data_IF_191520649955
#
_entry.id   IF_191520649955
#
_cell.length_a   1.000
_cell.length_b   1.000
_cell.length_c   1.000
_cell.angle_alpha   90.00
_cell.angle_beta   90.00
_cell.angle_gamma   90.00
#
_symmetry.space_group_name_H-M   'P 1'
#
loop_
_entity.id
_entity.type
_entity.pdbx_description
1 polymer ?
#
# COMPACT_ATOMS: atom_id res chain seq x y z
N UNK A 1 -7.54 12.89 4.51
CA UNK A 1 -8.98 12.38 4.46
C UNK A 1 -9.97 12.91 5.87
N UNK A 2 -10.14 14.03 6.11
CA UNK A 2 -11.56 14.66 6.34
C UNK A 2 -11.41 15.90 5.03
N UNK A 3 -10.40 15.66 3.97
CA UNK A 3 -11.24 17.02 2.62
C UNK A 3 -11.78 15.73 2.01
N UNK A 4 -11.75 14.88 1.85
CA UNK A 4 -12.68 13.62 0.98
C UNK A 4 -14.54 13.69 1.69
N UNK A 5 -13.94 13.67 2.69
CA UNK A 5 -15.59 13.47 3.65
C UNK A 5 -16.25 14.64 3.38
N UNK A 6 -15.18 15.73 3.37
CA UNK A 6 -16.24 17.52 3.20
C UNK A 6 -16.78 17.56 1.62
N UNK A 7 -15.63 17.06 0.85
CA UNK A 7 -16.54 17.15 -0.24
C UNK A 7 -17.71 15.88 -0.93
N UNK A 8 -18.03 15.04 -0.26
CA UNK A 8 -19.22 13.96 -0.06
C UNK A 8 -19.95 14.76 0.61
N UNK A 9 -19.71 15.80 2.31
CA UNK A 9 -20.73 16.29 3.10
C UNK A 9 -21.05 17.27 1.94
N UNK A 10 -20.25 17.96 1.07
CA UNK A 10 -21.11 19.35 0.57
C UNK A 10 -22.06 18.99 -0.38
N UNK A 11 -21.92 17.78 -0.95
CA UNK A 11 -22.89 17.45 -1.90
C UNK A 11 -24.20 17.21 -1.02
N UNK A 12 -24.45 16.94 -0.05
CA UNK A 12 -25.95 16.31 0.95
C UNK A 12 -26.41 17.70 1.19
N UNK A 13 -26.28 19.01 0.76
CA UNK A 13 -26.82 20.03 1.18
C UNK A 13 -27.50 20.47 -0.03
N UNK A 14 -28.69 20.04 -0.88
CA UNK A 14 -29.84 20.28 -1.69
C UNK A 14 -31.07 19.66 -2.22
N UNK A 15 -32.07 19.58 -1.05
CA UNK A 15 -33.21 18.88 -1.11
C UNK A 15 -33.84 18.92 -2.77
N UNK A 16 -33.93 17.84 -3.27
CA UNK A 16 -34.59 17.51 -4.70
C UNK A 16 -34.97 16.10 -4.99
N UNK A 17 -35.88 15.54 -4.79
CA UNK A 17 -37.06 14.53 -5.52
C UNK A 17 -36.16 13.43 -5.35
N UNK A 18 -36.34 12.22 -4.86
CA UNK A 18 -35.70 11.20 -4.68
C UNK A 18 -36.22 10.43 -5.77
N UNK A 19 -36.77 10.44 -6.76
CA UNK A 19 -36.86 9.45 -7.79
C UNK A 19 -35.87 9.66 -8.94
N UNK A 20 -34.91 10.47 -9.28
CA UNK A 20 -34.28 11.46 -10.08
C UNK A 20 -32.84 11.36 -10.05
N UNK A 21 -32.69 11.56 -8.58
CA UNK A 21 -30.87 10.86 -8.30
C UNK A 21 -30.45 9.83 -7.94
N UNK A 22 -31.39 8.44 -7.70
CA UNK A 22 -31.38 7.01 -7.79
C UNK A 22 -30.94 6.80 -8.74
N UNK A 23 -31.75 7.47 -9.96
CA UNK A 23 -31.33 6.79 -11.63
C UNK A 23 -29.66 7.67 -12.07
N UNK A 24 -29.63 8.39 -11.58
CA UNK A 24 -28.51 8.80 -11.61
C UNK A 24 -27.19 8.37 -10.95
N UNK A 25 -27.37 7.62 -10.02
CA UNK A 25 -26.29 6.65 -8.99
C UNK A 25 -26.37 5.48 -10.00
N UNK A 26 -27.56 4.56 -10.41
CA UNK A 26 -27.40 3.30 -11.51
C UNK A 26 -26.55 3.71 -12.47
N UNK A 27 -26.90 4.83 -13.75
CA UNK A 27 -26.05 5.04 -14.43
C UNK A 27 -24.77 5.52 -14.29
N UNK A 28 -24.35 6.20 -13.10
CA UNK A 28 -22.71 6.67 -13.12
C UNK A 28 -22.29 5.14 -12.17
N UNK A 29 -22.91 4.23 -11.66
CA UNK A 29 -22.31 3.13 -11.57
C UNK A 29 -21.78 1.95 -12.46
N UNK A 30 -21.73 2.93 -13.96
CA UNK A 30 -21.29 1.74 -14.53
C UNK A 30 -19.60 2.63 -15.21
N UNK A 31 -19.64 3.85 -15.35
CA UNK A 31 -18.73 4.12 -15.28
C UNK A 31 -17.45 4.98 -14.65
N UNK A 32 -17.86 3.77 -13.26
CA UNK A 32 -16.88 4.57 -12.14
C UNK A 32 -16.11 3.41 -11.95
N UNK A 33 -15.38 2.03 -12.93
CA UNK A 33 -14.45 1.16 -12.41
C UNK A 33 -13.45 1.79 -13.01
N UNK A 34 -13.16 2.59 -13.95
CA UNK A 34 -11.23 2.27 -13.86
C UNK A 34 -10.40 3.21 -12.95
N UNK A 35 -11.33 4.51 -11.93
CA UNK A 35 -10.49 5.42 -11.79
C UNK A 35 -9.89 4.63 -10.02
N UNK A 36 -10.58 4.00 -9.45
CA UNK A 36 -9.82 2.99 -8.40
C UNK A 36 -9.18 2.43 -8.30
N UNK A 37 -8.89 1.58 -9.19
CA UNK A 37 -7.28 0.34 -9.27
C UNK A 37 -5.99 1.01 -9.68
N UNK A 38 -6.22 2.37 -10.09
CA UNK A 38 -5.13 3.12 -10.18
C UNK A 38 -4.06 3.26 -8.36
N UNK A 39 -4.84 3.55 -7.82
CA UNK A 39 -4.06 4.29 -6.31
C UNK A 39 -3.91 3.18 -5.75
N UNK A 40 -3.98 1.85 -5.61
CA UNK A 40 -3.63 0.57 -4.92
C UNK A 40 -2.64 0.25 -5.26
N UNK A 41 -2.14 0.22 -6.62
CA UNK A 41 -0.88 -0.40 -7.03
C UNK A 41 0.30 1.02 -6.70
N UNK A 42 0.15 2.25 -6.83
CA UNK A 42 0.79 2.87 -5.95
C UNK A 42 1.49 2.52 -4.23
N UNK A 43 0.63 2.16 -4.38
CA UNK A 43 0.67 2.15 -2.47
C UNK A 43 1.67 1.14 -2.13
N UNK A 44 0.81 -0.19 -2.46
CA UNK A 44 1.72 -1.37 -2.40
C UNK A 44 3.85 -1.53 -3.28
N UNK A 45 3.64 -0.86 -4.24
CA UNK A 45 4.84 -0.30 -4.70
C UNK A 45 6.00 0.20 -3.36
N UNK A 46 5.54 1.54 -3.25
CA UNK A 46 6.02 2.31 -2.15
C UNK A 46 6.46 1.82 -0.78
N UNK A 47 5.27 0.98 -0.53
CA UNK A 47 5.57 0.21 0.87
C UNK A 47 6.66 -0.92 0.72
N UNK A 48 6.66 -1.09 -0.55
CA UNK A 48 7.88 -2.28 -0.92
C UNK A 48 9.02 -1.52 -0.54
N UNK A 49 8.82 -0.28 -1.69
CA UNK A 49 11.01 0.72 -1.47
C UNK A 49 10.97 0.64 -0.08
N UNK A 50 10.16 1.53 0.45
CA UNK A 50 10.52 1.97 2.08
C UNK A 50 10.71 0.88 2.87
N UNK A 51 10.22 -0.72 2.98
CA UNK A 51 10.57 -1.60 3.40
C UNK A 51 12.24 -2.16 2.93
N UNK A 52 12.50 -2.53 1.84
CA UNK A 52 13.80 -2.76 1.32
C UNK A 52 14.43 -1.67 2.06
N UNK A 53 14.62 -0.08 2.23
CA UNK A 53 15.54 0.56 1.90
C UNK A 53 15.54 0.89 4.21
N UNK A 54 14.71 0.37 4.72
CA UNK A 54 14.76 0.02 6.11
C UNK A 54 15.31 -0.94 6.29
N UNK A 55 14.86 -2.28 5.67
CA UNK A 55 15.49 -3.31 5.59
C UNK A 55 17.12 -3.55 5.42
N UNK A 56 17.68 -2.76 4.28
CA UNK A 56 18.89 -2.61 4.47
C UNK A 56 19.94 -2.27 5.08
N UNK A 57 19.42 -0.76 5.71
CA UNK A 57 19.87 -0.23 6.80
C UNK A 57 19.47 -1.36 8.26
N UNK A 58 18.83 -1.93 8.70
CA UNK A 58 18.97 -3.16 9.57
C UNK A 58 19.67 -4.04 9.24
N UNK A 59 19.94 -4.50 8.46
CA UNK A 59 21.09 -5.53 7.89
C UNK A 59 22.32 -5.01 8.47
N UNK A 60 23.32 -4.22 7.94
CA UNK A 60 24.20 -3.55 8.04
C UNK A 60 24.34 -3.45 9.81
N UNK A 61 23.42 -3.37 10.55
CA UNK A 61 24.04 -3.45 12.14
C UNK A 61 23.60 -5.10 12.37
N UNK A 62 23.95 -6.26 11.86
CA UNK A 62 24.22 -7.02 12.30
C UNK A 62 23.76 -8.00 13.61
N UNK A 63 22.98 -7.02 14.29
CA UNK A 63 22.50 -8.28 15.47
C UNK A 63 21.03 -8.58 15.31
N UNK A 64 20.72 -9.58 15.23
CA UNK A 64 19.22 -10.36 15.44
C UNK A 64 19.01 -11.17 14.49
N UNK A 65 17.29 -11.60 14.84
CA UNK A 65 16.37 -12.40 13.84
C UNK A 65 16.16 -11.49 12.53
N UNK A 66 16.48 -11.83 11.75
CA UNK A 66 15.72 -10.79 10.06
C UNK A 66 14.35 -10.48 10.01
N UNK A 67 13.65 -11.88 10.35
CA UNK A 67 12.40 -12.06 10.13
C UNK A 67 11.66 -11.25 11.67
N UNK A 68 12.05 -11.30 12.80
CA UNK A 68 11.60 -10.19 13.78
C UNK A 68 12.02 -8.79 13.47
N UNK A 69 13.46 -8.31 13.20
CA UNK A 69 13.19 -7.04 12.34
C UNK A 69 12.37 -6.28 11.50
N UNK A 70 12.23 -7.31 10.47
CA UNK A 70 11.65 -6.73 9.21
C UNK A 70 9.66 -7.49 9.82
N UNK A 71 9.39 -8.11 10.57
CA UNK A 71 8.11 -7.88 10.80
C UNK A 71 7.95 -6.25 11.58
N UNK A 72 9.11 -5.99 12.45
CA UNK A 72 9.07 -4.56 13.43
C UNK A 72 9.26 -3.16 12.13
N UNK A 73 9.96 -3.44 11.06
CA UNK A 73 9.31 -2.18 10.05
C UNK A 73 8.04 -2.44 9.71
N UNK A 74 7.54 -3.58 9.08
CA UNK A 74 6.12 -3.50 9.02
C UNK A 74 5.08 -2.71 9.68
N UNK A 75 5.55 -3.19 11.53
CA UNK A 75 4.78 -2.10 12.03
C UNK A 75 4.90 -0.68 12.13
N UNK A 76 6.48 -0.30 12.40
CA UNK A 76 6.64 1.29 12.05
C UNK A 76 6.08 1.45 10.99
N UNK A 77 6.05 1.00 9.57
CA UNK A 77 5.84 1.78 8.14
C UNK A 77 4.89 2.12 7.92
N UNK A 78 3.57 1.01 8.55
CA UNK A 78 2.30 0.96 8.45
C UNK A 78 1.55 1.51 9.78
N UNK A 79 2.50 1.91 11.16
CA UNK A 79 1.47 2.35 12.18
C UNK A 79 0.27 1.29 12.77
N UNK A 80 0.83 0.31 12.73
CA UNK A 80 0.35 -0.77 12.73
C UNK A 80 -1.48 -0.66 11.89
N UNK A 81 -1.37 -0.53 10.86
CA UNK A 81 -2.74 0.03 10.39
C UNK A 81 -3.10 -1.39 9.71
N UNK A 82 -4.15 -1.78 10.34
CA UNK A 82 -5.27 -2.87 9.73
C UNK A 82 -5.27 -3.57 8.85
N UNK A 83 -5.23 -2.63 7.67
CA UNK A 83 -5.07 -3.01 6.40
C UNK A 83 -3.69 -3.07 5.72
N UNK A 84 -2.81 -2.19 5.98
CA UNK A 84 -1.47 -1.93 5.46
C UNK A 84 -0.24 -2.89 6.11
N UNK A 85 -0.55 -3.28 6.95
CA UNK A 85 0.23 -4.51 8.45
C UNK A 85 0.27 -5.67 7.71
N UNK A 86 -0.73 -6.20 7.48
CA UNK A 86 -1.17 -8.02 6.73
C UNK A 86 -0.28 -7.44 5.31
N UNK A 87 -0.64 -6.24 4.74
CA UNK A 87 0.54 -6.37 3.29
C UNK A 87 1.54 -6.90 3.60
N UNK A 88 1.89 -5.79 4.25
CA UNK A 88 3.86 -5.41 4.70
C UNK A 88 4.57 -6.97 4.96
N UNK A 89 3.36 -7.56 6.60
CA UNK A 89 4.19 -8.61 6.70
C UNK A 89 3.48 -10.04 6.12
N UNK A 90 2.96 -9.61 4.48
CA UNK A 90 2.84 -10.92 3.66
C UNK A 90 4.28 -10.73 2.74
N UNK A 91 4.76 -9.24 2.89
CA UNK A 91 6.73 -9.41 2.25
C UNK A 91 7.78 -10.21 3.14
N UNK A 92 7.57 -10.10 4.08
CA UNK A 92 8.33 -10.86 5.47
C UNK A 92 8.04 -12.12 5.20
N UNK A 93 6.42 -12.49 5.01
CA UNK A 93 6.48 -14.06 5.37
C UNK A 93 6.97 -14.86 3.78
N UNK A 94 6.46 -14.40 2.32
CA UNK A 94 6.92 -14.68 1.53
C UNK A 94 8.03 -14.73 0.70
N UNK A 95 8.35 -12.97 1.01
CA UNK A 95 9.41 -12.27 -0.22
C UNK A 95 10.72 -12.45 0.94
N UNK A 96 10.91 -12.11 1.60
CA UNK A 96 12.10 -11.90 2.39
C UNK A 96 13.54 -12.49 2.11
N UNK A 97 13.44 -13.69 2.37
CA UNK A 97 14.48 -14.19 1.37
C UNK A 97 14.99 -13.28 0.16
N UNK A 98 13.94 -13.53 -0.43
CA UNK A 98 14.19 -12.60 -2.32
C UNK A 98 15.30 -11.24 -1.60
N UNK A 99 14.12 -10.55 -0.78
CA UNK A 99 14.99 -9.26 -0.47
C UNK A 99 16.23 -9.23 -0.38
N UNK A 100 16.04 -9.71 0.72
CA UNK A 100 17.66 -10.11 1.39
C UNK A 100 18.59 -10.37 0.33
N UNK A 101 18.77 -11.54 -0.30
CA UNK A 101 19.47 -11.81 -1.37
C UNK A 101 19.62 -10.36 -2.41
N UNK A 102 18.38 -9.78 -2.45
CA UNK A 102 18.86 -8.51 -3.68
C UNK A 102 19.64 -7.46 -2.73
N UNK A 103 19.48 -7.66 -1.88
CA UNK A 103 20.30 -6.20 -0.74
C UNK A 103 21.49 -7.07 -0.75
N UNK A 104 22.09 -8.25 -0.50
CA UNK A 104 23.24 -8.65 -0.60
C UNK A 104 24.33 -8.71 -1.82
N UNK A 105 23.29 -8.75 -2.82
CA UNK A 105 23.65 -8.41 -4.33
C UNK A 105 23.72 -6.95 -4.78
N UNK A 106 23.58 -5.70 -3.94
CA UNK A 106 23.38 -4.28 -4.08
C UNK A 106 22.63 -4.06 -5.29
N UNK A 107 21.57 -4.81 -5.28
CA UNK A 107 20.58 -4.76 -6.10
C UNK A 107 19.32 -3.18 -6.03
N UNK A 108 19.03 -2.48 -6.65
CA UNK A 108 18.21 -1.24 -6.24
C UNK A 108 17.09 -1.49 -5.81
N UNK A 109 16.79 -0.61 -4.87
CA UNK A 109 15.14 -1.12 -4.53
C UNK A 109 14.54 -1.30 -5.44
N UNK A 110 13.95 -0.94 -6.08
CA UNK A 110 13.40 -0.58 -7.28
C UNK A 110 13.20 -1.89 -8.11
N UNK A 111 14.39 -2.53 -8.42
CA UNK A 111 14.74 -3.51 -9.05
C UNK A 111 14.00 -5.03 -7.98
N UNK A 112 14.69 -5.00 -7.05
CA UNK A 112 14.09 -5.66 -6.14
C UNK A 112 12.39 -5.83 -6.00
N UNK A 113 12.11 -4.46 -5.47
CA UNK A 113 10.48 -4.73 -5.60
C UNK A 113 10.36 -4.76 -6.82
N UNK A 114 9.95 -4.83 -8.08
CA UNK A 114 9.87 -5.49 -9.26
C UNK A 114 9.53 -6.70 -9.59
N UNK A 115 11.34 -7.76 -8.93
CA UNK A 115 11.50 -8.54 -9.22
C UNK A 115 10.46 -9.31 -8.14
N UNK A 116 9.78 -9.00 -6.98
CA UNK A 116 8.56 -9.33 -6.56
C UNK A 116 7.34 -9.33 -6.99
N UNK A 117 7.28 -8.11 -8.25
CA UNK A 117 5.75 -7.81 -8.32
C UNK A 117 4.93 -6.67 -7.49
N UNK A 118 6.08 -6.66 -6.67
CA UNK A 118 4.88 -5.00 -5.70
C UNK A 118 4.62 -3.72 -6.44
N UNK A 119 6.09 -3.91 -7.42
CA UNK A 119 5.99 -2.18 -8.36
C UNK A 119 6.21 -3.11 -10.03
N UNK A 120 5.66 -2.18 -10.95
CA UNK A 120 5.79 -2.29 -12.66
C UNK A 120 6.65 -1.79 -12.91
#
# INVERSE_FOLDING_TARGET
MFFVILLFFESSGRKKNMNKTLIVFALLGLIAIDAVVLQTKGIGCNLCLDFVKDLETELENDEGNIEQKANKICDKLTHDNSFLDPLCKSLVDNELETIVQGIENKDPPEKICKKIKFCK
#
